data_IF_031186519826
#
_entry.id   IF_031186519826
#
_cell.length_a   1.000
_cell.length_b   1.000
_cell.length_c   1.000
_cell.angle_alpha   90.00
_cell.angle_beta   90.00
_cell.angle_gamma   90.00
#
_symmetry.space_group_name_H-M   'P 1'
#
loop_
_entity.id
_entity.type
_entity.pdbx_description
1 polymer ?
#
# COMPACT_ATOMS: atom_id res chain seq x y z
N UNK A 1 -9.35 -21.82 8.61
CA UNK A 1 -10.45 -20.80 8.53
C UNK A 1 -10.80 -20.42 6.81
N UNK A 2 -11.80 -20.43 6.54
CA UNK A 2 -12.12 -19.54 5.40
C UNK A 2 -12.75 -18.25 5.56
N UNK A 3 -11.72 -17.25 4.96
CA UNK A 3 -11.92 -16.14 5.16
C UNK A 3 -13.46 -15.77 4.04
N UNK A 4 -14.18 -15.15 4.73
CA UNK A 4 -15.23 -14.05 4.27
C UNK A 4 -15.10 -12.88 3.56
N UNK A 5 -16.11 -12.88 2.37
CA UNK A 5 -16.12 -12.18 1.10
C UNK A 5 -16.08 -10.75 2.22
N UNK A 6 -16.77 -10.27 3.41
CA UNK A 6 -16.33 -9.19 4.09
C UNK A 6 -15.29 -8.82 4.19
N UNK A 7 -14.37 -9.69 4.65
CA UNK A 7 -13.08 -9.91 5.65
C UNK A 7 -12.24 -9.17 3.99
N UNK A 8 -12.25 -10.09 2.86
CA UNK A 8 -11.52 -9.36 1.86
C UNK A 8 -11.82 -8.68 1.37
N UNK A 9 -12.76 -7.39 1.64
CA UNK A 9 -12.92 -6.47 0.99
C UNK A 9 -12.47 -4.97 2.46
N UNK A 10 -12.32 -5.42 3.46
CA UNK A 10 -11.43 -4.59 4.79
C UNK A 10 -9.93 -4.85 4.66
N UNK A 11 -9.65 -6.17 4.37
CA UNK A 11 -7.85 -6.35 3.66
C UNK A 11 -7.70 -5.53 2.31
N UNK A 12 -8.61 -5.52 1.57
CA UNK A 12 -8.45 -4.69 0.57
C UNK A 12 -8.15 -2.92 0.35
N UNK A 13 -9.12 -2.84 1.61
CA UNK A 13 -9.03 -1.60 1.84
C UNK A 13 -7.83 -0.68 2.85
N UNK A 14 -7.77 -1.71 3.62
CA UNK A 14 -6.20 -1.21 4.76
C UNK A 14 -5.00 -1.30 3.77
N UNK A 15 -4.91 -2.62 2.85
CA UNK A 15 -3.76 -2.48 1.81
C UNK A 15 -3.89 -1.39 0.62
N UNK A 16 -5.09 -0.71 0.51
CA UNK A 16 -4.93 0.47 -0.23
C UNK A 16 -4.61 1.44 0.18
N UNK A 17 -4.80 2.05 1.34
CA UNK A 17 -4.70 2.91 2.72
C UNK A 17 -2.95 3.17 2.89
N UNK A 18 -2.88 1.86 3.10
CA UNK A 18 -1.18 1.67 3.66
C UNK A 18 -0.27 2.14 2.10
N UNK A 19 -0.59 1.56 0.55
CA UNK A 19 -0.45 1.72 -0.35
C UNK A 19 -0.41 3.97 -0.21
N UNK A 20 -0.81 4.27 -0.19
CA UNK A 20 -1.18 5.78 -0.19
C UNK A 20 -0.75 6.72 0.99
N UNK A 21 -0.40 5.94 2.04
CA UNK A 21 0.68 6.26 3.08
C UNK A 21 2.10 6.12 2.55
N UNK A 22 2.08 4.98 2.24
CA UNK A 22 3.34 5.05 1.35
C UNK A 22 3.81 5.83 0.55
N UNK A 23 3.49 6.30 -0.40
CA UNK A 23 3.50 6.79 -1.74
C UNK A 23 3.32 8.19 -0.60
N UNK A 24 2.51 8.87 0.45
CA UNK A 24 3.11 10.28 1.00
C UNK A 24 3.96 10.22 1.73
N UNK A 25 4.81 9.35 2.10
CA UNK A 25 5.91 9.35 3.03
C UNK A 25 7.52 9.15 1.72
N UNK A 26 6.91 8.33 0.58
CA UNK A 26 8.23 8.90 -0.39
C UNK A 26 8.07 10.29 -0.80
N UNK A 27 6.94 10.61 -0.86
CA UNK A 27 6.60 12.40 -1.34
C UNK A 27 7.44 13.39 -0.47
N UNK A 28 7.36 12.86 1.09
CA UNK A 28 8.19 13.29 2.03
C UNK A 28 9.26 13.26 2.34
N UNK A 29 9.84 12.26 1.88
CA UNK A 29 11.33 11.95 1.84
C UNK A 29 12.17 12.35 0.89
N UNK A 30 11.12 13.17 -0.44
CA UNK A 30 12.02 13.33 -1.65
C UNK A 30 11.72 14.38 -1.29
N UNK A 31 10.88 15.49 -0.59
CA UNK A 31 11.19 16.85 -0.69
C UNK A 31 11.65 17.34 0.43
N UNK A 32 11.88 16.79 1.61
CA UNK A 32 12.35 17.10 3.13
C UNK A 32 13.71 16.50 3.58
N UNK A 33 14.19 15.82 2.89
CA UNK A 33 15.11 14.75 3.42
C UNK A 33 16.24 14.53 2.71
N UNK A 34 16.23 14.64 1.21
CA UNK A 34 17.18 14.11 0.41
C UNK A 34 17.77 12.85 0.25
N UNK A 35 16.71 12.20 0.72
CA UNK A 35 16.72 10.61 0.99
C UNK A 35 15.99 10.02 -0.29
N UNK A 36 16.88 9.88 -1.61
CA UNK A 36 16.18 9.19 -2.91
C UNK A 36 15.81 8.15 -2.59
N UNK A 37 17.11 7.16 -1.73
CA UNK A 37 16.60 5.62 -1.39
C UNK A 37 15.65 5.58 -0.41
N UNK A 38 15.09 6.04 0.39
CA UNK A 38 14.28 5.86 1.59
C UNK A 38 12.86 6.04 0.63
N UNK A 39 13.02 7.02 -0.52
CA UNK A 39 11.74 7.36 -1.03
C UNK A 39 11.29 6.18 -2.56
N UNK A 40 12.72 5.59 -2.99
CA UNK A 40 12.23 4.64 -3.43
C UNK A 40 11.85 3.59 -3.04
N UNK A 41 12.18 3.19 -1.72
CA UNK A 41 11.81 2.37 -1.03
C UNK A 41 10.56 2.84 -0.39
N UNK A 42 10.13 3.24 0.23
CA UNK A 42 8.65 3.68 0.27
C UNK A 42 7.44 3.31 -0.72
N UNK A 43 8.09 4.14 -2.26
CA UNK A 43 7.39 3.32 -3.46
C UNK A 43 7.03 1.64 -3.64
N UNK A 44 8.36 1.07 -3.55
CA UNK A 44 8.71 -0.62 -3.70
C UNK A 44 7.31 -0.94 -2.64
N UNK A 45 7.21 -0.29 -1.50
CA UNK A 45 6.07 -0.73 -0.45
C UNK A 45 4.88 -0.57 -1.21
N UNK A 46 4.84 0.88 -1.52
CA UNK A 46 3.15 0.99 -2.01
C UNK A 46 2.67 0.44 -3.07
N UNK A 47 3.70 0.09 -4.26
CA UNK A 47 3.60 -1.16 -4.84
C UNK A 47 2.91 -2.35 -4.85
N UNK A 48 3.89 -3.12 -3.78
CA UNK A 48 3.53 -4.14 -3.17
C UNK A 48 1.96 -4.27 -2.44
N UNK A 49 1.73 -3.29 -1.48
CA UNK A 49 0.29 -2.88 -1.41
C UNK A 49 -0.55 -2.54 -2.14
N UNK A 50 -0.91 -2.00 -3.04
CA UNK A 50 -1.40 -1.58 -4.17
C UNK A 50 -2.02 -3.08 -5.04
N UNK A 51 -0.78 -3.77 -4.82
CA UNK A 51 -1.07 -5.18 -5.95
C UNK A 51 -1.89 -6.24 -5.12
N UNK A 52 -1.34 -6.24 -3.98
CA UNK A 52 -1.69 -7.33 -3.07
C UNK A 52 -3.79 -7.01 -2.80
N UNK A 53 -3.85 -5.39 -2.40
CA UNK A 53 -5.02 -4.44 -2.43
C UNK A 53 -5.98 -5.31 -3.42
N UNK A 54 -5.68 -4.90 -4.57
CA UNK A 54 -6.27 -5.13 -5.76
C UNK A 54 -6.62 -6.88 -5.86
N UNK A 55 -5.67 -7.49 -5.83
CA UNK A 55 -5.91 -8.62 -5.52
C UNK A 55 -7.21 -9.46 -4.68
N UNK A 56 -6.90 -8.58 -3.21
CA UNK A 56 -7.86 -8.61 -2.23
C UNK A 56 -9.41 -7.96 -2.96
N UNK A 57 -9.28 -7.51 -3.32
CA UNK A 57 -10.96 -6.47 -4.12
C UNK A 57 -11.45 -7.48 -4.94
N UNK A 58 -10.28 -8.61 -6.08
CA UNK A 58 -11.05 -9.49 -6.85
C UNK A 58 -11.89 -10.36 -6.38
N UNK A 59 -11.18 -11.02 -5.04
CA UNK A 59 -11.62 -11.99 -3.87
C UNK A 59 -13.01 -11.82 -3.15
N UNK A 60 -13.35 -10.45 -3.19
CA UNK A 60 -14.53 -9.74 -2.46
C UNK A 60 -15.67 -9.72 -2.88
#
# INVERSE_FOLDING_TARGET
MKIKRKDWRQISQALMIGALLSVLAAAWGFVYADIVLASTQWLLVAVILAVFGLYARMQS
#
